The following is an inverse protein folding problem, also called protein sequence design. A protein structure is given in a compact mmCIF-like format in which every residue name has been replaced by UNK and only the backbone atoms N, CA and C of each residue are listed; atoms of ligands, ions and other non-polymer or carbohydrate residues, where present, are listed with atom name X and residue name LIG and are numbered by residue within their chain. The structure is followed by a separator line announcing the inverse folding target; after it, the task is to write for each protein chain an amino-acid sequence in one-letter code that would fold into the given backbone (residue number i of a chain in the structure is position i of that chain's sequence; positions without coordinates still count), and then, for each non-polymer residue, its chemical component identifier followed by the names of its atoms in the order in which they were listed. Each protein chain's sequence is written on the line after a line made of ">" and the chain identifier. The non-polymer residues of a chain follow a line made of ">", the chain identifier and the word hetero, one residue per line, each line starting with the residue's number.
data_IF_741599613570
#
_entry.id   IF_741599613570
#
_cell.length_a   1.000
_cell.length_b   1.000
_cell.length_c   1.000
_cell.angle_alpha   90.00
_cell.angle_beta   90.00
_cell.angle_gamma   90.00
#
_symmetry.space_group_name_H-M   'P 1'
#
loop_
_entity.id
_entity.type
_entity.pdbx_description
1 polymer ?
#
# COMPACT_ATOMS: atom_id res chain seq x y z
N UNK A 1 14.83 0.10 3.69
CA UNK A 1 14.47 -0.32 5.28
C UNK A 1 12.68 -0.82 4.33
N UNK A 2 12.56 -2.00 3.88
CA UNK A 2 11.40 -1.91 3.18
C UNK A 2 9.86 -2.13 4.13
N UNK A 3 10.31 -1.80 5.67
CA UNK A 3 9.02 -2.02 6.53
C UNK A 3 8.38 -0.50 7.23
N UNK A 4 9.39 0.74 6.38
CA UNK A 4 9.24 1.98 6.49
C UNK A 4 9.07 2.90 6.08
N UNK A 5 9.13 2.52 4.28
CA UNK A 5 8.89 3.04 3.26
C UNK A 5 6.87 3.27 3.54
N UNK A 6 6.68 4.47 2.78
CA UNK A 6 4.83 4.67 2.16
C UNK A 6 4.63 3.19 1.60
N UNK A 7 5.61 2.74 0.28
CA UNK A 7 5.20 1.79 -0.07
C UNK A 7 6.43 0.59 -0.42
N UNK A 8 5.96 -0.25 0.54
CA UNK A 8 7.07 -1.70 0.34
C UNK A 8 7.35 -2.64 -0.48
N UNK A 9 8.18 -3.19 -1.25
CA UNK A 9 7.47 -4.02 -2.08
C UNK A 9 9.03 -5.06 -1.59
N UNK A 10 8.52 -6.12 -0.98
CA UNK A 10 9.63 -7.06 -0.56
C UNK A 10 9.52 -8.85 -1.56
N UNK A 11 10.77 -8.89 -2.38
CA UNK A 11 10.27 -10.15 -3.19
C UNK A 11 9.96 -11.35 -2.53
N UNK A 12 9.35 -12.40 -2.54
CA UNK A 12 8.86 -13.82 -1.49
C UNK A 12 9.06 -14.81 -2.86
N UNK A 13 9.37 -14.43 -4.34
CA UNK A 13 9.61 -15.55 -4.91
C UNK A 13 9.77 -14.79 -6.34
N UNK A 14 10.68 -15.81 -7.38
CA UNK A 14 10.90 -14.95 -8.98
C UNK A 14 9.91 -14.57 -9.50
N UNK A 15 9.58 -13.05 -9.72
CA UNK A 15 8.09 -11.84 -10.14
C UNK A 15 7.18 -11.94 -9.50
N UNK A 16 7.52 -12.50 -7.28
CA UNK A 16 6.23 -12.46 -6.81
C UNK A 16 6.81 -11.74 -5.90
N UNK A 17 5.94 -10.49 -5.34
CA UNK A 17 6.32 -9.27 -4.89
C UNK A 17 5.65 -9.37 -3.52
N UNK A 18 5.44 -9.04 -2.10
CA UNK A 18 4.61 -8.80 -1.15
C UNK A 18 4.75 -7.26 -0.70
N UNK A 19 3.23 -6.73 -1.20
CA UNK A 19 3.07 -5.26 -0.87
C UNK A 19 3.02 -4.66 0.60
N UNK A 20 3.30 -3.97 1.02
CA UNK A 20 3.41 -3.01 2.26
C UNK A 20 3.49 -1.97 2.07
N UNK A 21 1.99 -1.25 2.86
CA UNK A 21 1.64 -0.10 2.81
C UNK A 21 1.46 0.28 4.67
N UNK A 22 1.31 1.87 4.20
CA UNK A 22 1.21 2.42 5.91
C UNK A 22 2.38 2.52 6.93
N UNK A 23 3.75 2.61 6.32
CA UNK A 23 4.74 3.34 6.63
C UNK A 23 4.87 4.92 6.37
N UNK A 24 6.18 5.31 7.11
CA UNK A 24 5.82 6.03 7.44
C UNK A 24 7.67 6.85 6.87
N UNK A 25 8.11 8.23 6.07
CA UNK A 25 8.77 8.70 5.82
C UNK A 25 9.95 9.33 6.89
N UNK A 26 8.99 8.95 7.59
CA UNK A 26 10.33 9.79 8.95
C UNK A 26 10.43 7.99 9.85
N UNK A 27 10.08 7.12 9.60
CA UNK A 27 10.22 6.19 10.16
C UNK A 27 9.70 5.49 11.59
N UNK A 28 8.61 5.94 12.09
CA UNK A 28 8.37 6.04 13.42
C UNK A 28 7.41 5.27 13.56
N UNK A 29 6.34 4.67 12.29
CA UNK A 29 5.51 3.45 12.21
C UNK A 29 6.04 2.14 10.85
N UNK A 30 5.69 1.15 11.29
CA UNK A 30 6.01 -0.04 10.71
C UNK A 30 4.54 0.08 9.79
N UNK A 31 4.66 -0.47 8.28
CA UNK A 31 4.04 -0.64 7.46
C UNK A 31 3.16 -1.89 7.45
N UNK A 32 2.10 -1.87 7.29
CA UNK A 32 1.41 -3.37 7.13
C UNK A 32 1.22 -3.90 6.03
N UNK A 33 1.02 -5.34 5.78
CA UNK A 33 1.13 -6.19 4.44
C UNK A 33 -0.60 -6.26 4.01
N UNK A 34 0.03 -5.31 2.60
CA UNK A 34 -1.09 -4.87 1.90
C UNK A 34 -1.86 -5.98 1.64
N UNK A 35 -1.10 -6.72 0.58
CA UNK A 35 -1.20 -7.80 -0.79
C UNK A 35 0.18 -8.78 -0.62
N UNK A 36 -0.19 -10.31 -0.68
CA UNK A 36 0.86 -10.70 -0.56
C UNK A 36 1.02 -11.83 -2.41
N UNK A 37 1.92 -11.99 -2.54
CA UNK A 37 2.30 -13.11 -3.83
C UNK A 37 1.75 -12.10 -4.77
N UNK A 38 2.24 -10.83 -5.24
CA UNK A 38 1.38 -10.10 -6.34
C UNK A 38 2.47 -10.31 -7.32
N UNK A 39 1.98 -10.70 -8.38
CA UNK A 39 2.69 -10.98 -9.71
C UNK A 39 3.21 -9.11 -10.06
N UNK A 40 4.41 -9.38 -10.46
CA UNK A 40 5.50 -8.05 -10.65
C UNK A 40 3.93 -7.38 -11.95
N UNK A 41 3.61 -7.62 -12.90
CA UNK A 41 3.15 -7.25 -13.66
C UNK A 41 1.42 -6.36 -13.36
N UNK A 42 0.93 -7.14 -12.09
CA UNK A 42 -0.42 -6.39 -11.70
C UNK A 42 0.20 -5.29 -10.81
N UNK A 43 1.32 -5.13 -10.16
CA UNK A 43 1.38 -4.32 -9.00
C UNK A 43 1.15 -2.85 -9.11
N UNK A 44 1.53 -2.24 -10.81
CA UNK A 44 1.00 -1.14 -11.09
C UNK A 44 -1.00 -1.21 -10.88
N UNK A 45 -1.43 -2.41 -11.04
CA UNK A 45 -2.58 -2.27 -11.14
C UNK A 45 -3.30 -2.28 -9.69
N UNK A 46 -2.60 -2.53 -8.23
CA UNK A 46 -2.94 -2.50 -7.17
C UNK A 46 -2.86 -1.00 -6.93
N UNK A 47 -1.59 -0.62 -7.28
CA UNK A 47 -1.39 0.97 -6.60
C UNK A 47 -1.94 1.82 -7.30
N UNK A 48 -2.05 2.14 -8.44
CA UNK A 48 -2.93 2.81 -9.19
C UNK A 48 -4.37 3.39 -8.73
N UNK A 49 -4.79 2.46 -7.95
CA UNK A 49 -6.48 2.86 -7.64
C UNK A 49 -6.42 3.84 -6.03
N UNK A 50 -5.46 2.86 -5.48
CA UNK A 50 -5.25 3.48 -4.20
C UNK A 50 -4.41 4.93 -4.15
N UNK A 51 -3.54 5.12 -5.16
CA UNK A 51 -2.86 6.71 -5.68
C UNK A 51 -4.26 7.54 -6.41
N UNK A 52 -4.98 7.01 -6.80
CA UNK A 52 -6.16 7.90 -7.42
C UNK A 52 -7.11 8.35 -6.28
N UNK A 53 -7.46 7.04 -4.91
CA UNK A 53 -8.27 7.80 -3.55
C UNK A 53 -7.57 8.92 -2.58
N UNK A 54 -6.08 8.17 -2.97
CA UNK A 54 -5.51 9.06 -2.15
C UNK A 54 -4.91 10.78 -2.59
N UNK A 55 -5.30 10.98 -3.90
CA UNK A 55 -5.72 12.25 -5.12
C UNK A 55 -6.91 13.04 -4.28
N UNK A 56 -7.90 12.44 -4.12
CA UNK A 56 -8.94 13.04 -3.76
C UNK A 56 -9.21 12.97 -2.19
N UNK A 57 -8.78 11.75 -1.48
CA UNK A 57 -9.68 11.73 -0.28
C UNK A 57 -8.26 12.07 0.74
N UNK A 58 -7.40 12.66 0.36
CA UNK A 58 -6.13 13.03 1.07
C UNK A 58 -6.51 14.28 2.07
N UNK A 59 -6.39 14.38 3.13
CA UNK A 59 -6.26 15.44 4.02
C UNK A 59 -4.93 16.68 3.53
N UNK A 60 -4.74 18.02 4.25
CA UNK A 60 -3.81 18.50 3.67
C UNK A 60 -3.21 18.28 4.56
N UNK A 61 -1.55 18.23 3.72
CA UNK A 61 -0.36 17.55 4.31
C UNK A 61 0.18 16.55 4.92
N UNK A 62 -1.23 16.03 4.47
CA UNK A 62 -1.30 13.83 4.41
C UNK A 62 0.00 13.39 3.83
N UNK A 63 0.55 12.86 4.37
CA UNK A 63 1.62 11.39 3.64
C UNK A 63 0.67 10.72 2.68
N UNK A 64 1.52 9.63 2.04
CA UNK A 64 0.81 8.28 1.47
C UNK A 64 0.78 7.08 2.32
N UNK A 65 1.64 7.55 3.20
CA UNK A 65 1.61 6.17 4.21
C UNK A 65 0.74 6.77 5.59
N UNK A 66 0.52 8.15 6.04
CA UNK A 66 -0.66 7.82 6.55
C UNK A 66 -1.93 7.83 6.76
N UNK A 67 -2.11 8.15 5.04
CA UNK A 67 -3.61 8.13 4.25
C UNK A 67 -3.98 6.92 4.63
N UNK A 68 -3.12 5.40 3.97
CA UNK A 68 -3.31 4.21 4.42
C UNK A 68 -3.33 3.79 5.68
N UNK A 69 -2.66 4.32 6.58
CA UNK A 69 -2.67 4.24 8.04
C UNK A 69 -4.22 4.58 8.61
N UNK A 70 -4.72 5.40 8.11
CA UNK A 70 -5.90 6.01 8.02
C UNK A 70 -7.04 5.54 7.72
N UNK A 71 -7.03 5.49 6.33
CA UNK A 71 -7.75 4.57 5.44
C UNK A 71 -7.78 2.81 6.38
N UNK A 72 -7.05 2.64 6.49
CA UNK A 72 -6.49 1.17 6.96
C UNK A 72 -6.73 0.01 6.02
N UNK A 73 -6.57 -1.38 5.96
CA UNK A 73 -5.97 -2.19 5.57
C UNK A 73 -7.36 -2.25 4.40
N UNK A 74 -8.54 -2.78 5.19
CA UNK A 74 -9.81 -3.09 4.71
C UNK A 74 -10.55 -2.02 3.65
N UNK A 75 -10.25 -1.14 4.41
CA UNK A 75 -10.45 0.23 3.32
C UNK A 75 -9.94 0.18 1.99
N UNK A 76 -8.77 0.19 1.97
CA UNK A 76 -7.72 0.09 0.93
C UNK A 76 -8.25 -1.13 -0.07
N UNK A 77 -8.44 -2.15 0.12
CA UNK A 77 -8.75 -3.48 -0.15
C UNK A 77 -9.93 -3.44 -1.14
N UNK A 78 -10.94 -2.90 -0.55
CA UNK A 78 -12.43 -2.31 -0.94
C UNK A 78 -11.97 -1.15 -2.15
N UNK A 79 -11.30 -0.56 -1.72
CA UNK A 79 -11.27 0.80 -2.88
C UNK A 79 -10.27 0.04 -4.13
N UNK A 80 -9.10 -0.70 -3.56
CA UNK A 80 -8.76 -1.44 -4.94
C UNK A 80 -9.70 -2.36 -5.54
N UNK A 81 -10.30 -2.67 -5.67
CA UNK A 81 -11.41 -3.69 -5.88
C UNK A 81 -10.84 -5.41 -5.15
N UNK A 82 -10.06 -5.18 -4.43
CA UNK A 82 -9.23 -6.66 -3.88
C UNK A 82 -10.86 -7.22 -3.03
N UNK A 83 -11.49 -7.55 -3.99
CA UNK A 83 -12.93 -8.38 -3.34
C UNK A 83 -12.05 -9.63 -2.38
N UNK A 84 -12.33 -9.54 -1.06
CA UNK A 84 -11.94 -10.34 -0.28
C UNK A 84 -12.46 -11.82 -0.84
N UNK A 85 -10.84 -12.34 -0.31
CA UNK A 85 -11.20 -13.73 -0.82
C UNK A 85 -10.92 -14.86 0.31
#
# INVERSE_FOLDING_TARGET
>A
RPYVPDIGLVGRAVGKYTLYLGGNSLGNRLAFVYDDMVPLAEITGRISPLLECFKEERQAGESFGDFCHRMGKEALQEKAGLAAK
#
